data_IF_327077775317
#
_entry.id   IF_327077775317
#
_cell.length_a   1.000
_cell.length_b   1.000
_cell.length_c   1.000
_cell.angle_alpha   90.00
_cell.angle_beta   90.00
_cell.angle_gamma   90.00
#
_symmetry.space_group_name_H-M   'P 1'
#
loop_
_entity.id
_entity.type
_entity.pdbx_description
1 polymer ?
#
# COMPACT_ATOMS: atom_id res chain seq x y z
N UNK A 1 5.91 -18.83 -12.67
CA UNK A 1 5.76 -18.58 -11.21
C UNK A 1 5.38 -17.93 -10.65
N UNK A 2 4.60 -18.46 -9.32
CA UNK A 2 3.28 -18.29 -9.13
C UNK A 2 3.37 -16.68 -8.15
N UNK A 3 2.89 -15.83 -8.38
CA UNK A 3 2.67 -14.45 -7.85
C UNK A 3 1.27 -14.53 -7.19
N UNK A 4 1.29 -14.31 -5.88
CA UNK A 4 0.40 -14.40 -5.14
C UNK A 4 -0.72 -12.94 -5.04
N UNK A 5 0.22 -12.25 -4.96
CA UNK A 5 -0.68 -10.49 -5.17
C UNK A 5 -1.46 -10.72 -6.61
N UNK A 6 -1.23 -11.24 -7.62
CA UNK A 6 -2.04 -11.49 -8.55
C UNK A 6 -2.78 -12.39 -9.18
N UNK A 7 -3.55 -13.00 -8.23
CA UNK A 7 -4.68 -13.92 -7.90
C UNK A 7 -4.23 -15.67 -8.80
N UNK A 8 -2.87 -15.38 -8.33
CA UNK A 8 -2.58 -16.92 -9.22
C UNK A 8 -2.54 -17.86 -7.65
N UNK A 9 -3.33 -17.41 -7.01
CA UNK A 9 -2.92 -18.29 -5.61
C UNK A 9 -4.34 -18.81 -5.39
N UNK A 10 -4.15 -19.75 -4.45
CA UNK A 10 -5.63 -20.45 -3.78
C UNK A 10 -6.36 -19.14 -2.68
N UNK A 11 -6.69 -18.19 -3.73
CA UNK A 11 -8.03 -17.50 -2.67
C UNK A 11 -7.19 -16.22 -1.95
N UNK A 12 -7.26 -16.52 -0.80
CA UNK A 12 -7.47 -15.95 0.82
C UNK A 12 -5.86 -15.29 0.89
N UNK A 13 -4.89 -15.58 0.27
CA UNK A 13 -3.37 -15.42 0.48
C UNK A 13 -2.63 -14.01 0.20
N UNK A 14 -3.80 -13.57 -1.06
CA UNK A 14 -3.29 -12.24 -1.43
C UNK A 14 -3.64 -10.94 -0.44
N UNK A 15 -4.22 -11.78 0.77
CA UNK A 15 -4.49 -10.53 1.61
C UNK A 15 -3.34 -10.70 2.82
N UNK A 16 -2.62 -11.56 3.21
CA UNK A 16 -1.65 -11.61 4.14
C UNK A 16 -0.32 -10.49 3.42
N UNK A 17 -0.48 -9.77 2.30
CA UNK A 17 0.49 -8.91 2.18
C UNK A 17 -0.44 -7.69 1.49
N UNK A 18 -0.46 -6.33 2.56
CA UNK A 18 -0.57 -5.21 2.22
C UNK A 18 0.47 -4.28 2.68
N UNK A 19 0.91 -3.59 1.93
CA UNK A 19 1.62 -1.83 2.30
C UNK A 19 0.99 -1.06 2.63
N UNK A 20 1.34 -0.58 3.28
CA UNK A 20 0.78 0.73 4.50
C UNK A 20 1.62 1.80 4.57
N UNK A 21 0.99 3.31 4.80
CA UNK A 21 1.99 3.94 5.21
C UNK A 21 1.59 4.11 6.77
N UNK A 22 2.79 3.77 7.71
CA UNK A 22 2.57 3.87 9.13
C UNK A 22 2.86 4.83 9.71
N UNK A 23 2.42 5.49 10.82
CA UNK A 23 2.93 6.65 11.60
C UNK A 23 2.46 6.19 13.07
N UNK A 24 3.27 6.89 14.12
CA UNK A 24 2.33 6.74 14.99
C UNK A 24 1.56 7.77 15.64
N UNK A 25 0.70 7.31 16.22
CA UNK A 25 -0.50 8.08 16.78
C UNK A 25 -0.20 9.62 17.49
N UNK A 26 0.96 9.66 17.97
CA UNK A 26 1.53 10.66 18.58
C UNK A 26 1.72 11.86 17.87
N UNK A 27 2.26 11.21 16.24
CA UNK A 27 2.73 11.53 15.62
C UNK A 27 1.72 12.55 15.17
N UNK A 28 0.79 11.55 14.30
CA UNK A 28 -0.73 12.10 13.76
C UNK A 28 -1.25 13.37 14.98
N UNK A 29 -1.30 13.25 15.91
CA UNK A 29 -1.66 13.71 17.08
C UNK A 29 -1.46 15.75 16.94
N UNK A 30 0.14 15.28 16.60
CA UNK A 30 0.98 16.48 16.46
C UNK A 30 1.00 17.34 15.76
N UNK A 31 1.10 16.59 14.23
CA UNK A 31 1.59 17.26 13.07
C UNK A 31 0.45 16.72 12.05
N UNK A 32 -0.87 16.84 12.18
CA UNK A 32 -2.02 16.02 10.96
C UNK A 32 -1.87 16.89 9.87
N UNK A 33 -1.63 18.04 9.55
CA UNK A 33 -1.28 18.60 8.22
C UNK A 33 0.10 18.19 7.52
N UNK A 34 0.34 17.56 8.25
CA UNK A 34 2.43 16.99 7.65
C UNK A 34 1.56 15.77 7.06
N UNK A 35 0.83 14.94 8.15
CA UNK A 35 0.44 13.77 7.68
C UNK A 35 -0.35 13.67 6.60
N UNK A 36 -1.28 14.64 6.38
CA UNK A 36 -2.48 14.29 5.08
C UNK A 36 -1.57 14.94 3.67
N UNK A 37 -0.52 16.07 4.10
CA UNK A 37 0.18 16.61 3.14
C UNK A 37 0.86 15.02 2.26
N UNK A 38 1.75 14.13 3.55
CA UNK A 38 2.32 12.99 2.97
C UNK A 38 1.24 12.15 2.15
N UNK A 39 0.06 11.88 2.77
CA UNK A 39 -0.97 11.09 2.19
C UNK A 39 -1.15 11.31 0.69
N UNK A 40 -1.33 12.68 0.76
CA UNK A 40 -1.76 13.55 -0.61
C UNK A 40 -0.45 13.01 -1.59
N UNK A 41 0.64 13.58 -1.08
CA UNK A 41 1.35 13.42 -2.01
C UNK A 41 1.68 11.35 -2.48
N UNK A 42 1.71 10.53 -1.81
CA UNK A 42 1.25 9.27 -1.81
C UNK A 42 0.46 9.26 -2.81
N UNK A 43 -0.62 9.43 -2.98
CA UNK A 43 -1.76 9.39 -3.76
C UNK A 43 -1.78 9.86 -5.28
N UNK A 44 -0.81 11.00 -4.87
CA UNK A 44 -0.80 11.65 -6.11
C UNK A 44 0.35 10.42 -7.49
N UNK A 45 1.40 10.45 -6.47
CA UNK A 45 2.17 9.63 -6.77
C UNK A 45 1.76 8.51 -7.42
N UNK A 46 0.87 7.68 -6.69
CA UNK A 46 0.40 6.38 -7.35
C UNK A 46 -0.94 6.67 -8.29
N UNK A 47 -1.46 7.89 -8.80
CA UNK A 47 -2.01 8.38 -9.45
C UNK A 47 -1.43 7.73 -10.84
N UNK A 48 0.11 9.09 -10.56
CA UNK A 48 0.64 9.25 -11.79
C UNK A 48 1.49 7.85 -12.15
N UNK A 49 1.75 6.90 -11.41
CA UNK A 49 2.20 5.46 -11.84
C UNK A 49 1.09 4.75 -12.30
N UNK A 50 -0.02 5.00 -11.68
CA UNK A 50 -0.82 3.91 -12.94
C UNK A 50 -1.19 5.03 -13.88
N UNK A 51 -1.24 6.09 -14.21
CA UNK A 51 -1.59 6.39 -15.38
C UNK A 51 0.02 6.46 -16.82
N UNK A 52 0.83 6.51 -15.99
CA UNK A 52 2.17 6.36 -16.69
C UNK A 52 3.42 6.01 -16.06
N UNK A 53 3.13 4.47 -15.97
CA UNK A 53 4.26 3.36 -14.89
C UNK A 53 6.00 4.15 -15.81
N UNK A 54 6.12 4.69 -17.11
CA UNK A 54 7.26 4.53 -17.39
C UNK A 54 7.94 5.45 -16.73
N UNK A 55 7.07 7.00 -15.95
CA UNK A 55 7.84 7.95 -14.79
C UNK A 55 8.92 7.20 -13.75
N UNK A 56 8.29 5.60 -13.41
CA UNK A 56 9.37 4.65 -12.47
C UNK A 56 10.54 4.70 -12.69
N UNK A 57 10.87 4.55 -14.26
CA UNK A 57 12.17 4.20 -14.83
C UNK A 57 13.26 5.86 -14.50
N UNK A 58 12.36 7.04 -14.55
CA UNK A 58 13.35 8.01 -14.34
C UNK A 58 13.78 8.35 -13.06
N UNK A 59 13.02 7.69 -11.85
CA UNK A 59 13.25 7.84 -10.62
C UNK A 59 14.37 6.64 -10.23
N UNK A 60 14.15 5.46 -11.02
CA UNK A 60 15.00 4.03 -11.11
C UNK A 60 16.51 4.60 -11.28
N UNK A 61 16.02 5.00 -12.65
CA UNK A 61 18.23 5.65 -13.15
C UNK A 61 18.61 5.98 -12.31
N UNK A 62 18.09 7.52 -11.11
CA UNK A 62 18.66 8.40 -10.33
C UNK A 62 18.78 7.47 -9.04
N UNK A 63 18.30 6.52 -8.03
CA UNK A 63 18.43 6.28 -7.15
C UNK A 63 19.09 4.57 -7.09
N UNK A 64 18.79 4.25 -8.24
CA UNK A 64 20.05 2.32 -8.29
C UNK A 64 20.22 2.42 -9.70
N UNK A 65 21.46 0.77 -9.34
CA UNK A 65 22.32 0.77 -10.55
C UNK A 65 21.61 0.85 -11.87
N UNK A 66 22.38 1.07 -12.94
CA UNK A 66 21.87 1.02 -14.39
C UNK A 66 20.92 -0.59 -14.53
N UNK A 67 22.01 -1.61 -14.07
CA UNK A 67 21.42 -3.21 -13.89
C UNK A 67 19.79 -3.50 -13.39
N UNK A 68 20.06 -2.77 -12.32
CA UNK A 68 18.45 -2.74 -11.71
C UNK A 68 17.10 -1.72 -12.54
N UNK A 69 17.88 -0.72 -13.23
CA UNK A 69 16.37 0.10 -14.08
C UNK A 69 15.35 -0.99 -14.57
N UNK A 70 16.01 -2.31 -15.29
CA UNK A 70 15.12 -2.65 -16.45
C UNK A 70 13.95 -3.87 -15.71
N UNK A 71 14.72 -4.17 -14.23
CA UNK A 71 13.91 -4.97 -13.58
C UNK A 71 12.55 -3.93 -12.39
N UNK A 72 13.44 -2.88 -12.15
CA UNK A 72 12.17 -1.84 -11.31
C UNK A 72 11.06 -1.59 -12.47
N UNK A 73 11.50 -0.79 -13.65
CA UNK A 73 10.37 -0.98 -14.83
C UNK A 73 9.39 -2.13 -15.05
N UNK A 74 9.93 -3.44 -15.44
CA UNK A 74 8.94 -4.88 -15.40
C UNK A 74 8.04 -4.63 -13.98
N UNK A 75 9.04 -4.66 -12.65
CA UNK A 75 7.82 -4.44 -11.43
C UNK A 75 6.63 -3.61 -11.53
N UNK A 76 7.21 -2.31 -11.96
CA UNK A 76 6.11 -1.35 -11.53
C UNK A 76 4.92 -0.55 -12.78
N UNK A 77 5.67 -1.62 -13.68
CA UNK A 77 4.61 -2.01 -15.32
C UNK A 77 3.48 -3.15 -14.76
N UNK A 78 3.74 -4.13 -14.17
CA UNK A 78 3.01 -5.19 -13.70
C UNK A 78 2.02 -5.09 -12.41
N UNK A 79 2.95 -4.06 -11.13
CA UNK A 79 2.02 -3.76 -10.67
C UNK A 79 1.20 -2.45 -10.75
N UNK A 80 0.75 -1.85 -11.89
CA UNK A 80 -0.29 -0.74 -12.39
C UNK A 80 -1.60 -1.14 -11.30
N UNK A 81 -1.85 -2.14 -11.46
CA UNK A 81 -3.73 -2.54 -10.97
C UNK A 81 -3.70 -2.03 -9.48
N UNK A 82 -2.38 -2.50 -9.08
CA UNK A 82 -2.51 -2.18 -7.22
C UNK A 82 -2.10 -0.96 -6.77
N UNK A 83 -1.56 0.23 -7.99
CA UNK A 83 -1.43 1.30 -7.38
C UNK A 83 -2.72 1.99 -6.77
N UNK A 84 -3.18 1.41 -5.84
CA UNK A 84 -4.63 2.18 -5.41
C UNK A 84 -4.53 2.57 -3.73
N UNK A 85 -4.64 3.45 -3.46
CA UNK A 85 -4.23 4.44 -2.00
C UNK A 85 -4.89 3.83 -1.26
N UNK A 86 -6.45 2.56 -1.16
CA UNK A 86 -7.36 3.02 0.09
C UNK A 86 -7.00 1.64 0.53
N UNK A 87 -7.16 1.38 1.67
CA UNK A 87 -7.49 0.33 2.16
C UNK A 87 -9.05 0.01 2.79
N UNK A 88 -9.09 -1.04 2.35
CA UNK A 88 -10.57 -1.62 2.68
C UNK A 88 -11.06 -2.07 4.10
N UNK A 89 -12.04 -2.22 4.26
CA UNK A 89 -12.66 -2.57 5.71
C UNK A 89 -12.56 -4.17 5.60
N UNK A 90 -12.53 -4.82 4.33
CA UNK A 90 -12.40 -6.34 3.96
C UNK A 90 -10.72 -6.64 4.09
N UNK A 91 -9.82 -5.92 3.61
CA UNK A 91 -8.65 -6.00 3.54
C UNK A 91 -7.89 -6.14 5.23
N UNK A 92 -8.45 -5.20 6.08
CA UNK A 92 -8.11 -5.71 7.09
C UNK A 92 -8.95 -6.47 7.98
N UNK A 93 -10.14 -6.91 7.65
CA UNK A 93 -10.65 -8.20 8.40
C UNK A 93 -9.74 -9.37 7.92
N UNK A 94 -9.63 -9.65 6.67
CA UNK A 94 -8.69 -10.77 6.33
C UNK A 94 -7.24 -10.82 6.75
N UNK A 95 -6.47 -9.54 6.90
CA UNK A 95 -5.37 -9.75 7.90
C UNK A 95 -5.70 -10.11 9.24
N UNK A 96 -6.42 -9.37 9.43
CA UNK A 96 -7.13 -10.17 11.15
C UNK A 96 -7.50 -11.16 11.04
N UNK A 97 -7.95 -12.44 9.94
CA UNK A 97 -8.53 -13.62 10.50
C UNK A 97 -7.07 -14.52 10.02
N UNK A 98 -5.97 -14.00 9.39
CA UNK A 98 -4.81 -14.52 9.01
C UNK A 98 -3.64 -14.78 10.16
N UNK A 99 -3.68 -13.34 10.65
CA UNK A 99 -2.96 -12.83 11.97
C UNK A 99 -3.73 -13.84 13.20
N UNK A 100 -5.13 -14.13 13.18
CA UNK A 100 -5.47 -15.09 14.08
C UNK A 100 -5.14 -16.33 13.69
N UNK A 101 -4.76 -16.90 12.74
CA UNK A 101 -5.03 -18.34 12.26
C UNK A 101 -3.39 -18.81 12.89
N UNK A 102 -2.38 -17.83 12.95
CA UNK A 102 -1.52 -18.56 13.11
C UNK A 102 -0.77 -17.68 14.53
N UNK A 103 -1.90 -17.44 15.46
CA UNK A 103 -1.66 -17.22 16.52
C UNK A 103 -1.13 -15.84 17.27
N UNK A 104 -0.98 -14.52 16.20
CA UNK A 104 -0.76 -13.31 16.35
C UNK A 104 -1.24 -12.71 17.40
N UNK A 105 -2.79 -13.04 16.93
CA UNK A 105 -3.83 -12.38 17.15
C UNK A 105 -4.88 -12.96 18.32
N UNK A 106 -5.61 -13.04 19.26
CA UNK A 106 -6.58 -13.35 20.32
C UNK A 106 -7.72 -13.30 19.20
N UNK A 107 -7.93 -12.25 19.17
CA UNK A 107 -9.15 -11.16 18.57
C UNK A 107 -8.96 -10.34 17.35
N UNK A 108 -10.11 -9.74 17.01
CA UNK A 108 -9.97 -8.79 15.48
C UNK A 108 -9.55 -7.41 16.41
N UNK A 109 -8.64 -7.31 15.84
CA UNK A 109 -8.51 -5.61 16.01
C UNK A 109 -9.14 -4.44 14.75
N UNK A 110 -10.33 -3.71 15.34
CA UNK A 110 -10.96 -2.74 14.67
C UNK A 110 -10.70 -2.12 13.38
N UNK A 111 -11.04 -1.37 12.39
CA UNK A 111 -10.51 -0.75 11.34
C UNK A 111 -9.79 0.65 11.73
N UNK A 112 -11.01 1.33 12.42
CA UNK A 112 -10.57 2.43 12.83
C UNK A 112 -9.46 2.30 14.26
N UNK A 113 -8.67 1.43 14.48
CA UNK A 113 -7.66 0.96 15.22
C UNK A 113 -6.24 1.23 14.35
N UNK A 114 -6.39 0.85 12.98
CA UNK A 114 -5.30 0.47 11.96
C UNK A 114 -5.20 2.00 10.91
N UNK A 115 -6.67 2.16 10.97
CA UNK A 115 -6.80 3.52 9.44
C UNK A 115 -6.87 4.46 10.19
N UNK A 116 -6.26 5.91 10.14
CA UNK A 116 -6.70 6.97 10.35
C UNK A 116 -7.58 7.66 9.43
N UNK A 117 -8.77 7.17 9.88
CA UNK A 117 -10.12 7.91 8.81
C UNK A 117 -10.47 9.30 8.72
N UNK A 118 -9.73 10.26 8.96
CA UNK A 118 -9.57 11.24 8.90
C UNK A 118 -8.76 11.49 7.27
N UNK A 119 -8.10 10.33 7.13
CA UNK A 119 -6.67 10.48 5.76
C UNK A 119 -8.05 9.79 4.36
N UNK A 120 -9.20 9.20 5.27
CA UNK A 120 -10.09 8.39 4.14
C UNK A 120 -10.50 9.84 2.73
N UNK A 121 -10.94 10.97 3.29
CA UNK A 121 -11.21 11.76 2.03
C UNK A 121 -10.28 11.80 0.82
N UNK A 122 -8.77 12.23 1.31
CA UNK A 122 -8.08 12.33 0.74
C UNK A 122 -7.40 11.45 -0.32
N UNK A 123 -7.84 10.39 -0.07
CA UNK A 123 -7.52 9.12 -1.46
C UNK A 123 -8.53 9.47 -2.40
N UNK A 124 -9.08 9.60 -1.97
CA UNK A 124 -10.20 10.26 -3.46
C UNK A 124 -9.83 11.36 -4.27
N UNK A 125 -8.84 12.13 -3.80
CA UNK A 125 -8.43 13.62 -4.04
C UNK A 125 -7.53 13.82 -5.33
#
# INVERSE_FOLDING_TARGET
HIDVRRGYDPGEVRYTTCAGFAITDNYLEKEPESVEAAVRAIVKAQRALRSDPSIAIKVGEKLFPPEATNLISDIVNNDTPFYAPSISRTTIQRINAFAQSVGQLTKPIPYEYVVAERCIPIWKE
#
